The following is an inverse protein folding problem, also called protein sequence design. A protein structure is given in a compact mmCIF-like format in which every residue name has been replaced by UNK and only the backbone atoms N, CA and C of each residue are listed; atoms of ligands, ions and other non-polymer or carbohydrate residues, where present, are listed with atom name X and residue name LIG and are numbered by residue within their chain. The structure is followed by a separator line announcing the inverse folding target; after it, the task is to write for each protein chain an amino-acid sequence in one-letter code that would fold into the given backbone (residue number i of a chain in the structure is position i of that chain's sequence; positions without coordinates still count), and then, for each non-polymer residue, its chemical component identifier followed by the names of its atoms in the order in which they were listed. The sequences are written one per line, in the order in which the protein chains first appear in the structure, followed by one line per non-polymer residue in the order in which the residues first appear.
data_IF_831534643730
#
_entry.id   IF_831534643730
#
_cell.length_a   1.000
_cell.length_b   1.000
_cell.length_c   1.000
_cell.angle_alpha   90.00
_cell.angle_beta   90.00
_cell.angle_gamma   90.00
#
_symmetry.space_group_name_H-M   'P 1'
#
loop_
_entity.id
_entity.type
_entity.pdbx_description
1 polymer ?
#
# COMPACT_ATOMS: atom_id res chain seq x y z
N UNK A 1 -21.20 -7.60 -11.63
CA UNK A 1 -20.05 -8.05 -12.42
C UNK A 1 -18.97 -7.49 -11.91
N UNK A 2 -18.29 -8.49 -11.54
CA UNK A 2 -16.30 -8.32 -10.73
C UNK A 2 -16.39 -7.20 -11.50
N UNK A 3 -15.93 -5.85 -10.98
CA UNK A 3 -14.55 -5.22 -11.22
C UNK A 3 -13.45 -5.72 -11.27
N UNK A 4 -12.81 -5.66 -12.28
CA UNK A 4 -11.78 -6.25 -12.81
C UNK A 4 -10.67 -5.59 -11.88
N UNK A 5 -10.88 -3.90 -11.84
CA UNK A 5 -10.30 -3.48 -11.20
C UNK A 5 -9.58 -3.40 -9.85
N UNK A 6 -10.93 -4.00 -9.38
CA UNK A 6 -11.41 -3.93 -7.68
C UNK A 6 -10.61 -5.20 -7.41
N UNK A 7 -10.79 -6.30 -7.79
CA UNK A 7 -9.96 -7.81 -8.02
C UNK A 7 -8.62 -7.74 -8.16
N UNK A 8 -7.44 -6.67 -8.83
CA UNK A 8 -6.74 -6.44 -8.86
C UNK A 8 -5.84 -5.51 -7.60
N UNK A 9 -6.78 -4.67 -6.87
CA UNK A 9 -6.35 -3.96 -5.99
C UNK A 9 -6.54 -4.87 -4.62
N UNK A 10 -7.66 -5.87 -4.85
CA UNK A 10 -7.72 -7.01 -3.84
C UNK A 10 -6.34 -7.72 -3.51
N UNK A 11 -5.55 -7.84 -4.78
CA UNK A 11 -4.81 -9.38 -4.71
C UNK A 11 -3.38 -8.30 -4.51
N UNK A 12 -3.68 -6.82 -4.91
CA UNK A 12 -2.36 -6.04 -4.01
C UNK A 12 -2.52 -5.88 -2.96
N UNK A 13 -3.74 -5.48 -1.93
CA UNK A 13 -4.00 -5.96 -0.78
C UNK A 13 -3.35 -6.92 -0.13
N UNK A 14 -3.79 -7.91 -0.83
CA UNK A 14 -3.81 -9.39 0.02
C UNK A 14 -2.37 -9.47 0.01
N UNK A 15 -1.43 -9.03 -0.89
CA UNK A 15 0.48 -9.15 -0.81
C UNK A 15 0.64 -7.76 0.20
N UNK A 16 0.32 -7.17 0.16
CA UNK A 16 1.23 -6.09 1.29
C UNK A 16 0.52 -6.45 2.57
N UNK A 17 -0.79 -7.03 2.39
CA UNK A 17 -0.93 -7.56 3.79
C UNK A 17 0.51 -8.78 4.40
N UNK A 18 0.36 -9.81 3.74
CA UNK A 18 1.43 -10.85 3.72
C UNK A 18 2.61 -10.27 3.77
N UNK A 19 3.42 -9.90 2.70
CA UNK A 19 4.48 -8.78 3.06
C UNK A 19 4.85 -8.12 4.32
N UNK A 20 4.11 -7.53 4.45
CA UNK A 20 3.79 -7.13 6.25
C UNK A 20 4.14 -7.75 7.47
N UNK A 21 3.05 -8.58 7.14
CA UNK A 21 3.50 -9.25 8.67
C UNK A 21 4.66 -10.34 8.27
N UNK A 22 5.34 -10.46 7.24
CA UNK A 22 5.96 -11.19 7.41
C UNK A 22 7.54 -10.28 7.81
N UNK A 23 7.53 -8.95 7.52
CA UNK A 23 8.69 -7.86 7.60
C UNK A 23 8.78 -7.83 9.20
N UNK A 24 7.49 -7.45 9.92
CA UNK A 24 7.36 -6.90 10.98
C UNK A 24 8.04 -8.23 12.12
N UNK A 25 8.33 -9.49 11.86
CA UNK A 25 8.99 -10.36 12.87
C UNK A 25 10.64 -10.39 11.70
N UNK A 26 10.16 -9.83 10.47
CA UNK A 26 11.97 -10.62 9.89
C UNK A 26 12.40 -9.31 9.16
N UNK A 27 11.84 -8.29 9.24
CA UNK A 27 12.27 -6.70 8.75
C UNK A 27 13.93 -6.98 7.88
N UNK A 28 14.86 -7.55 9.03
CA UNK A 28 16.22 -8.12 8.65
C UNK A 28 16.48 -8.43 7.58
N UNK A 29 15.65 -9.62 7.39
CA UNK A 29 16.31 -10.50 5.95
C UNK A 29 15.69 -9.69 4.90
N UNK A 30 14.46 -9.01 5.34
CA UNK A 30 13.95 -7.96 3.96
C UNK A 30 14.91 -6.36 3.63
N UNK A 31 15.49 -5.95 4.79
CA UNK A 31 16.75 -5.19 4.46
C UNK A 31 17.73 -5.43 4.13
N UNK A 32 18.21 -6.87 3.93
CA UNK A 32 19.37 -7.77 3.55
C UNK A 32 18.92 -7.99 1.84
N UNK A 33 17.58 -8.28 1.62
CA UNK A 33 16.71 -8.43 -0.09
C UNK A 33 17.25 -7.00 -0.74
N UNK A 34 17.14 -5.86 0.12
CA UNK A 34 17.03 -4.37 -0.41
C UNK A 34 18.15 -3.55 -0.20
N UNK A 35 19.36 -4.14 0.01
CA UNK A 35 20.51 -3.74 0.55
C UNK A 35 21.00 -2.93 1.17
N UNK A 36 20.10 -3.20 2.05
CA UNK A 36 20.29 -2.01 3.36
C UNK A 36 21.02 -2.82 4.34
N UNK A 37 21.51 -1.66 5.35
CA UNK A 37 22.21 -2.17 6.38
C UNK A 37 21.71 -3.09 7.50
N UNK A 38 20.99 -3.68 8.08
CA UNK A 38 20.65 -4.69 9.11
C UNK A 38 21.25 -4.39 10.18
N UNK A 39 20.79 -3.19 10.82
CA UNK A 39 21.10 -2.88 12.30
C UNK A 39 20.11 -2.92 13.25
N UNK A 40 20.39 -2.98 14.76
CA UNK A 40 19.38 -3.08 15.17
C UNK A 40 17.43 -2.11 14.95
N UNK A 41 18.04 -1.02 14.78
CA UNK A 41 17.37 0.36 14.75
C UNK A 41 16.62 0.18 12.92
N UNK A 42 17.63 -0.56 12.29
CA UNK A 42 16.89 -0.32 11.07
C UNK A 42 15.42 -1.67 10.51
N UNK A 43 16.00 -2.51 11.56
CA UNK A 43 15.21 -3.80 11.65
C UNK A 43 13.76 -3.68 12.48
N UNK A 44 14.04 -2.53 13.43
CA UNK A 44 12.90 -2.01 14.09
C UNK A 44 11.73 -0.77 13.72
N UNK A 45 12.64 -0.31 12.79
CA UNK A 45 11.93 0.87 11.66
C UNK A 45 11.23 -0.01 10.52
N UNK A 46 11.91 -1.24 10.06
CA UNK A 46 11.13 -2.04 9.05
C UNK A 46 10.23 -2.84 9.62
N UNK A 47 10.11 -3.40 10.72
CA UNK A 47 8.98 -4.02 11.88
C UNK A 47 8.01 -3.33 11.56
N UNK A 48 8.08 -1.94 12.10
CA UNK A 48 7.56 -0.79 12.03
C UNK A 48 6.45 -0.40 10.64
N UNK A 49 7.22 -0.46 9.43
CA UNK A 49 6.57 0.33 8.63
C UNK A 49 6.24 -1.06 7.81
N UNK A 50 6.24 -2.75 7.88
CA UNK A 50 5.33 -3.74 8.02
C UNK A 50 4.62 -4.16 8.86
N UNK A 51 4.22 -3.68 9.67
CA UNK A 51 2.84 -3.29 10.69
C UNK A 51 1.93 -2.49 9.75
N UNK A 52 2.46 -0.70 9.88
CA UNK A 52 1.43 -0.24 9.07
C UNK A 52 0.97 -0.84 7.57
N UNK A 53 2.00 -1.47 6.63
CA UNK A 53 1.40 -2.04 5.70
C UNK A 53 0.37 -3.44 5.74
N UNK A 54 0.54 -3.84 7.14
CA UNK A 54 -0.84 -5.06 7.82
C UNK A 54 -1.92 -4.22 7.82
N UNK A 55 -1.63 -3.01 8.46
CA UNK A 55 -3.07 -2.26 9.39
C UNK A 55 -3.76 -2.07 7.93
N UNK A 56 -2.91 -0.55 7.02
CA UNK A 56 -3.48 -0.08 5.62
C UNK A 56 -3.90 -1.18 4.41
N UNK A 57 -3.10 -2.30 4.50
CA UNK A 57 -3.53 -3.03 3.50
C UNK A 57 -4.60 -3.97 4.17
N UNK A 58 -4.56 -3.98 5.65
CA UNK A 58 -5.89 -4.73 5.65
C UNK A 58 -7.68 -4.05 5.92
N UNK A 59 -7.52 -3.06 5.63
CA UNK A 59 -8.19 -1.98 6.03
C UNK A 59 -8.47 -1.69 4.39
N UNK A 60 -8.15 -1.58 3.30
CA UNK A 60 -8.17 -1.59 2.44
C UNK A 60 -8.80 -2.91 1.53
N UNK A 61 -8.05 -3.90 2.29
CA UNK A 61 -8.53 -5.00 1.64
C UNK A 61 -9.87 -5.52 2.10
N UNK A 62 -10.35 -5.00 3.40
CA UNK A 62 -11.71 -4.97 4.38
C UNK A 62 -12.74 -4.61 2.83
N UNK A 63 -12.23 -2.90 2.60
CA UNK A 63 -12.90 -2.47 2.04
C UNK A 63 -13.11 -2.53 0.57
N UNK A 64 -12.54 -3.48 -0.07
CA UNK A 64 -12.44 -4.09 -1.30
C UNK A 64 -13.15 -5.40 -1.26
N UNK A 65 -13.58 -5.70 0.00
CA UNK A 65 -14.00 -6.92 -0.10
C UNK A 65 -15.76 -6.42 0.53
N UNK A 66 -16.33 -5.80 0.84
CA UNK A 66 -17.04 -4.81 0.99
C UNK A 66 -18.12 -4.60 0.36
N UNK A 67 -19.41 -4.58 0.08
CA UNK A 67 -20.27 -4.54 -0.78
C UNK A 67 -20.30 -2.45 -1.12
N UNK A 68 -20.40 -1.87 -0.06
CA UNK A 68 -20.50 -0.69 -0.20
C UNK A 68 -18.41 -0.20 -0.01
N UNK A 69 -17.62 0.02 -0.59
CA UNK A 69 -16.34 0.34 -0.32
C UNK A 69 -16.48 2.16 0.13
N UNK A 70 -15.87 2.30 1.06
CA UNK A 70 -15.23 3.20 1.60
C UNK A 70 -14.69 4.39 0.70
N UNK A 71 -14.79 5.44 0.04
CA UNK A 71 -13.88 6.11 -0.82
C UNK A 71 -12.58 6.89 -0.30
N UNK A 72 -13.03 6.88 1.13
CA UNK A 72 -11.65 7.37 1.89
C UNK A 72 -10.42 6.69 2.25
N UNK A 73 -11.23 5.47 2.69
CA UNK A 73 -9.59 4.35 2.33
C UNK A 73 -9.18 4.11 1.86
N UNK A 74 -9.81 3.99 0.38
CA UNK A 74 -9.26 4.17 -1.10
C UNK A 74 -8.30 5.32 -1.13
N UNK A 75 -8.68 6.59 -0.71
CA UNK A 75 -7.84 7.91 -0.76
C UNK A 75 -6.77 7.64 -0.25
N UNK A 76 -6.87 7.32 1.25
CA UNK A 76 -5.26 7.08 2.20
C UNK A 76 -4.86 6.85 2.25
N UNK A 77 -5.30 5.15 1.52
CA UNK A 77 -4.07 4.01 0.91
C UNK A 77 -3.26 4.33 -0.49
N UNK A 78 -4.14 5.18 -1.66
CA UNK A 78 -3.21 5.60 -2.34
C UNK A 78 -2.31 6.74 -1.90
N UNK A 79 -2.35 7.90 -1.06
CA UNK A 79 -1.73 8.54 -0.37
C UNK A 79 -0.39 7.91 0.10
N UNK A 80 -0.73 6.71 0.72
CA UNK A 80 0.60 5.86 1.72
C UNK A 80 1.52 5.33 0.83
N UNK A 81 0.84 4.84 0.04
CA UNK A 81 1.99 4.19 -1.31
C UNK A 81 2.38 5.17 -1.94
N UNK A 82 2.39 6.38 -2.62
CA UNK A 82 2.95 7.44 -3.13
C UNK A 82 3.85 8.04 -2.18
N UNK A 83 3.46 8.16 -0.62
CA UNK A 83 4.08 8.23 0.59
C UNK A 83 5.26 7.13 0.33
N UNK A 84 5.17 6.09 0.64
CA UNK A 84 6.16 5.08 0.36
C UNK A 84 7.21 5.00 -0.53
N UNK A 85 6.78 5.22 -1.61
CA UNK A 85 7.42 6.20 -2.93
C UNK A 85 8.58 7.08 -2.19
N UNK A 86 8.24 8.15 -2.32
CA UNK A 86 8.52 9.40 -2.06
C UNK A 86 9.81 8.96 -0.68
N UNK A 87 9.54 8.41 0.46
CA UNK A 87 10.25 8.18 1.99
C UNK A 87 11.50 7.14 1.17
N UNK A 88 11.48 6.01 0.05
CA UNK A 88 12.07 4.94 -0.69
C UNK A 88 13.48 5.95 -1.20
N UNK A 89 12.54 6.87 -2.13
CA UNK A 89 13.48 7.93 -3.39
C UNK A 89 14.42 8.21 -2.40
N UNK A 90 13.84 9.11 -1.18
CA UNK A 90 14.76 10.05 -0.15
C UNK A 90 15.86 9.17 0.32
N UNK A 91 15.70 7.67 0.55
CA UNK A 91 16.33 6.80 1.65
C UNK A 91 17.25 6.41 0.23
N UNK A 92 17.11 6.44 -0.91
CA UNK A 92 18.18 6.04 -1.92
C UNK A 92 19.34 7.77 -1.89
N UNK A 93 18.62 8.40 -2.04
CA UNK A 93 19.28 9.56 -2.61
C UNK A 93 20.23 9.98 -1.40
N UNK A 94 19.98 10.07 -0.11
CA UNK A 94 20.57 9.69 0.93
C UNK A 94 21.41 8.58 1.46
N UNK A 95 21.62 7.60 0.29
CA UNK A 95 22.63 6.42 0.50
C UNK A 95 22.13 5.69 1.63
N UNK A 96 20.68 5.20 1.87
CA UNK A 96 20.60 4.49 2.84
C UNK A 96 20.33 2.93 2.52
N UNK A 97 19.25 3.42 1.43
CA UNK A 97 19.01 1.97 0.32
C UNK A 97 19.77 1.97 -0.89
N UNK A 98 19.68 0.25 -1.45
CA UNK A 98 20.35 0.23 -2.39
C UNK A 98 19.79 0.97 -3.88
N UNK A 99 19.84 1.18 -4.59
CA UNK A 99 18.96 1.37 -6.06
C UNK A 99 18.07 0.16 -6.40
N UNK A 100 18.33 -0.79 -5.96
CA UNK A 100 16.90 -2.11 -6.24
C UNK A 100 15.81 -1.63 -5.37
N UNK A 101 15.67 -0.91 -4.46
CA UNK A 101 14.53 -0.66 -3.69
C UNK A 101 13.60 0.27 -4.42
N UNK A 102 14.43 0.91 -5.10
CA UNK A 102 13.61 1.72 -6.29
C UNK A 102 12.22 1.28 -7.17
N UNK A 103 13.12 -0.53 -7.41
CA UNK A 103 11.57 -1.28 -8.05
C UNK A 103 10.37 -1.20 -7.39
N UNK A 104 10.36 -1.61 -5.75
CA UNK A 104 9.63 -1.82 -4.66
C UNK A 104 8.85 -0.25 -5.06
N UNK A 105 9.55 0.85 -4.65
CA UNK A 105 9.18 2.36 -4.74
C UNK A 105 7.95 2.89 -5.93
N UNK A 106 8.80 2.18 -7.32
CA UNK A 106 7.98 2.24 -8.19
C UNK A 106 6.68 1.37 -8.35
N UNK A 107 6.27 0.29 -7.74
CA UNK A 107 5.19 -0.63 -8.10
C UNK A 107 4.52 0.03 -6.43
N UNK A 108 4.99 0.91 -5.81
CA UNK A 108 3.74 1.36 -5.13
C UNK A 108 3.48 2.61 -5.92
N UNK A 109 4.21 3.33 -6.18
CA UNK A 109 3.76 4.19 -7.26
C UNK A 109 2.55 4.17 -7.96
N UNK A 110 2.69 2.86 -8.60
CA UNK A 110 2.02 2.32 -9.73
C UNK A 110 0.58 2.16 -8.77
N UNK A 111 0.84 1.44 -7.97
CA UNK A 111 -0.21 0.73 -7.30
C UNK A 111 -1.13 1.98 -6.66
N UNK A 112 -0.54 3.42 -6.15
CA UNK A 112 -1.12 4.49 -5.90
C UNK A 112 -2.07 5.11 -6.96
N UNK A 113 -1.33 5.13 -8.05
CA UNK A 113 -1.93 5.69 -9.42
C UNK A 113 -3.30 4.97 -9.12
N UNK A 114 -3.27 3.52 -9.61
CA UNK A 114 -4.44 2.54 -9.60
C UNK A 114 -5.60 3.31 -8.69
N UNK A 115 -5.03 3.35 -7.36
CA UNK A 115 -6.31 3.41 -6.17
C UNK A 115 -6.41 4.74 -6.74
N UNK A 116 -6.04 5.70 -6.91
CA UNK A 116 -6.54 7.14 -7.51
C UNK A 116 -7.47 7.04 -8.18
N UNK A 117 -7.46 6.28 -9.32
CA UNK A 117 -8.20 6.09 -10.55
C UNK A 117 -9.09 5.04 -9.84
N UNK A 118 -9.43 4.26 -9.22
CA UNK A 118 -10.60 3.65 -8.72
C UNK A 118 -11.49 4.64 -7.64
N UNK A 119 -10.86 5.60 -6.85
CA UNK A 119 -11.23 6.36 -5.72
C UNK A 119 -11.69 7.43 -6.64
N UNK A 120 -11.36 8.02 -7.43
CA UNK A 120 -12.59 8.71 -8.15
C UNK A 120 -13.78 7.95 -9.09
N UNK A 121 -13.35 6.73 -9.54
CA UNK A 121 -14.64 6.09 -9.98
C UNK A 121 -15.72 6.09 -8.99
N UNK A 122 -15.53 6.01 -7.62
CA UNK A 122 -15.95 5.90 -6.55
C UNK A 122 -16.51 6.98 -5.91
N UNK A 123 -15.95 8.14 -5.92
CA UNK A 123 -16.27 9.36 -6.03
C UNK A 123 -17.47 9.92 -6.88
N UNK A 124 -17.29 9.74 -8.31
CA UNK A 124 -17.92 10.34 -9.43
C UNK A 124 -19.72 9.48 -9.21
N UNK A 125 -19.34 8.45 -8.97
CA UNK A 125 -21.03 7.72 -8.76
C UNK A 125 -22.02 8.53 -7.95
N UNK A 126 -23.00 9.10 -8.55
CA UNK A 126 -24.00 10.24 -7.34
C UNK A 126 -24.59 9.31 -6.79
N UNK A 127 -24.91 10.05 -5.33
CA UNK A 127 -25.79 9.18 -4.42
C UNK A 127 -26.98 9.34 -5.06
N UNK A 128 -27.90 8.91 -5.90
CA UNK A 128 -28.80 9.07 -6.73
C UNK A 128 -29.88 7.57 -6.47
N UNK A 129 -29.92 7.45 -5.14
CA UNK A 129 -31.07 6.05 -5.28
C UNK A 129 -31.39 6.37 -3.79
N UNK A 130 -32.02 7.46 -3.53
CA UNK A 130 -32.76 7.60 -1.85
C UNK A 130 -34.06 8.85 -1.96
N UNK A 131 -34.25 8.95 -3.14
CA UNK A 131 -35.80 10.03 -3.45
C UNK A 131 -37.00 9.33 -4.29
N UNK A 132 -37.27 7.90 -3.97
CA UNK A 132 -38.68 7.54 -3.89
C UNK A 132 -38.83 6.58 -3.09
N UNK A 133 -40.30 6.94 -2.72
CA UNK A 133 -40.48 5.56 -1.23
C UNK A 133 -41.25 6.62 -0.11
#
# INVERSE_FOLDING_TARGET
MADPLRAVLAVIAVITVLTGAVQVPFGGQVLQLIGADSTPETRQLFGTVGMFMVVVGGLLLHTLLNAVPSPEVVLWSGLQKTGAFGAVGIGVLNGVFAPVALLVAFFDLATGIVLFIYWRRLSAAPANSGLAG
#
